data_IF_332734742435
#
_entry.id   IF_332734742435
#
_cell.length_a   1.000
_cell.length_b   1.000
_cell.length_c   1.000
_cell.angle_alpha   90.00
_cell.angle_beta   90.00
_cell.angle_gamma   90.00
#
_symmetry.space_group_name_H-M   'P 1'
#
loop_
_entity.id
_entity.type
_entity.pdbx_description
1 polymer ?
#
# COMPACT_ATOMS: atom_id res chain seq x y z
N UNK A 1 13.91 -12.67 -73.32
CA UNK A 1 14.49 -11.76 -72.01
C UNK A 1 13.46 -12.10 -70.89
N UNK A 2 13.76 -12.66 -70.20
CA UNK A 2 13.25 -13.53 -68.75
C UNK A 2 12.86 -11.90 -67.69
N UNK A 3 11.49 -11.65 -67.11
CA UNK A 3 11.16 -11.05 -66.57
C UNK A 3 10.40 -11.59 -65.29
N UNK A 4 10.40 -12.27 -64.10
CA UNK A 4 9.58 -12.98 -63.56
C UNK A 4 9.42 -11.61 -62.19
N UNK A 5 7.91 -11.71 -62.15
CA UNK A 5 8.21 -10.65 -61.08
C UNK A 5 7.31 -11.33 -60.01
N UNK A 6 7.62 -11.82 -59.24
CA UNK A 6 7.95 -12.37 -57.81
C UNK A 6 7.34 -11.57 -56.80
N UNK A 7 5.87 -11.24 -56.79
CA UNK A 7 5.53 -10.09 -55.75
C UNK A 7 5.46 -10.74 -54.05
N UNK A 8 5.97 -9.86 -53.52
CA UNK A 8 6.77 -10.29 -52.02
C UNK A 8 5.46 -9.98 -51.44
N UNK A 9 4.36 -10.07 -51.22
CA UNK A 9 3.37 -10.25 -49.70
C UNK A 9 3.90 -9.81 -48.25
N UNK A 10 4.04 -8.41 -48.48
CA UNK A 10 4.81 -8.05 -47.13
C UNK A 10 3.50 -8.10 -45.65
N UNK A 11 3.09 -9.01 -45.40
CA UNK A 11 2.46 -9.32 -44.19
C UNK A 11 2.67 -8.31 -42.76
N UNK A 12 2.07 -7.27 -42.73
CA UNK A 12 1.69 -6.53 -41.50
C UNK A 12 1.29 -7.24 -40.38
N UNK A 13 2.57 -7.69 -39.13
CA UNK A 13 2.54 -8.07 -38.17
C UNK A 13 1.31 -7.02 -37.51
N UNK A 14 -0.10 -7.47 -37.41
CA UNK A 14 -0.50 -6.16 -36.22
C UNK A 14 -0.31 -6.99 -35.22
N UNK A 15 0.15 -6.78 -34.33
CA UNK A 15 0.77 -6.89 -32.67
C UNK A 15 -0.32 -6.25 -32.20
N UNK A 16 -1.39 -7.37 -31.51
CA UNK A 16 -2.26 -7.26 -30.55
C UNK A 16 -2.06 -6.61 -29.37
N UNK A 17 -1.74 -5.48 -29.01
CA UNK A 17 -1.39 -5.17 -27.56
C UNK A 17 -2.94 -5.38 -26.69
N UNK A 18 -2.36 -6.87 -25.90
CA UNK A 18 -3.66 -6.74 -25.16
C UNK A 18 -3.35 -6.01 -23.93
N UNK A 19 -4.61 -5.27 -23.90
CA UNK A 19 -4.49 -3.82 -22.56
C UNK A 19 -4.54 -4.80 -21.29
N UNK A 20 -3.24 -4.64 -21.17
CA UNK A 20 -2.99 -4.92 -19.35
C UNK A 20 -3.75 -4.07 -18.63
N UNK A 21 -5.14 -5.01 -18.02
CA UNK A 21 -5.75 -4.52 -17.15
C UNK A 21 -5.03 -3.15 -16.23
N UNK A 22 -5.51 -2.72 -16.39
CA UNK A 22 -4.72 -1.35 -15.29
C UNK A 22 -5.38 -1.89 -14.09
N UNK A 23 -4.69 -2.59 -13.03
CA UNK A 23 -5.35 -2.71 -11.82
C UNK A 23 -5.01 -1.26 -11.56
N UNK A 24 -6.14 -0.45 -10.62
CA UNK A 24 -5.74 0.65 -10.25
C UNK A 24 -4.50 0.40 -9.00
N UNK A 25 -3.76 1.49 -9.47
CA UNK A 25 -2.33 1.73 -8.82
C UNK A 25 -2.67 2.01 -7.06
N UNK A 26 -2.99 1.01 -6.56
CA UNK A 26 -3.39 1.46 -4.87
C UNK A 26 -1.61 1.41 -3.76
N UNK A 27 -1.48 2.86 -3.19
CA UNK A 27 -0.57 2.49 -2.23
C UNK A 27 -0.93 1.42 -1.52
N UNK A 28 0.59 0.48 -1.20
CA UNK A 28 0.38 -0.27 -0.03
C UNK A 28 1.37 0.39 1.36
N UNK A 29 1.06 -0.39 2.27
CA UNK A 29 1.17 0.39 3.94
C UNK A 29 1.64 -0.70 4.67
N UNK A 30 2.77 -0.40 5.69
CA UNK A 30 2.91 -1.51 7.18
C UNK A 30 3.10 -0.77 8.03
N UNK A 31 3.27 -1.40 9.44
CA UNK A 31 3.41 -0.85 10.09
C UNK A 31 3.88 -1.81 11.33
N UNK A 32 4.69 -1.32 12.36
CA UNK A 32 4.98 -2.47 13.81
C UNK A 32 4.57 -1.85 14.58
N UNK A 33 3.71 -2.49 15.13
CA UNK A 33 3.31 -2.08 16.65
C UNK A 33 4.21 -2.28 17.78
N UNK A 34 4.70 -1.18 19.19
CA UNK A 34 5.69 -1.94 19.98
C UNK A 34 5.19 -0.77 21.25
N UNK A 35 5.44 -0.96 22.59
CA UNK A 35 5.10 -0.28 23.63
C UNK A 35 6.31 1.18 23.52
N UNK A 36 7.20 1.05 22.62
CA UNK A 36 8.29 2.28 22.88
C UNK A 36 7.93 3.04 21.90
N UNK A 37 7.16 3.14 20.76
CA UNK A 37 7.16 4.09 20.16
C UNK A 37 6.15 4.94 21.11
N UNK A 38 5.16 3.97 21.68
CA UNK A 38 4.29 5.37 22.84
C UNK A 38 4.69 6.68 23.17
N UNK A 39 4.15 7.37 23.71
CA UNK A 39 4.71 8.85 24.16
C UNK A 39 3.55 9.22 25.42
N UNK A 40 4.32 9.12 26.49
CA UNK A 40 6.14 8.21 26.94
C UNK A 40 5.73 6.80 26.71
N UNK A 41 6.89 6.56 25.85
CA UNK A 41 7.46 4.66 25.76
C UNK A 41 7.31 3.91 27.12
N UNK A 42 6.39 2.86 26.98
CA UNK A 42 5.62 2.02 27.43
C UNK A 42 6.51 0.18 27.52
N UNK A 43 7.05 -0.42 28.56
CA UNK A 43 7.40 -1.33 28.59
C UNK A 43 6.60 -2.45 28.56
N UNK A 44 6.32 -3.12 27.45
CA UNK A 44 5.22 -4.26 27.19
C UNK A 44 6.03 -5.33 26.84
N UNK A 45 5.96 -6.42 26.72
CA UNK A 45 5.85 -7.64 26.11
C UNK A 45 5.31 -7.66 25.02
N UNK A 46 4.00 -6.85 24.17
CA UNK A 46 2.96 -6.68 23.60
C UNK A 46 3.52 -6.54 22.11
N UNK A 47 3.57 -6.86 21.10
CA UNK A 47 3.70 -6.90 19.92
C UNK A 47 2.52 -6.43 18.60
N UNK A 48 2.73 -6.09 17.73
CA UNK A 48 1.44 -5.97 16.90
C UNK A 48 2.26 -5.48 15.46
N UNK A 49 1.66 -6.35 14.09
CA UNK A 49 1.94 -5.87 12.99
C UNK A 49 0.64 -5.49 12.21
N UNK A 50 1.10 -4.35 11.02
CA UNK A 50 -0.16 -4.12 10.60
C UNK A 50 0.21 -4.22 8.51
N UNK A 51 -0.80 -4.37 7.82
CA UNK A 51 -0.58 -3.88 6.50
C UNK A 51 -1.71 -3.73 5.85
N UNK A 52 -2.03 -2.17 5.10
CA UNK A 52 -2.93 -2.09 4.14
C UNK A 52 -2.75 -1.67 2.95
N UNK A 53 -4.00 -1.28 2.45
CA UNK A 53 -3.66 -0.70 1.21
C UNK A 53 -4.68 0.11 1.14
N UNK A 54 -4.41 1.69 0.12
CA UNK A 54 -4.92 2.63 0.03
C UNK A 54 -5.57 2.74 -1.46
N UNK A 55 -6.49 2.47 -2.12
CA UNK A 55 -7.02 2.57 -3.02
C UNK A 55 -8.41 4.22 -3.37
N UNK A 56 -8.28 4.06 -5.01
CA UNK A 56 -8.93 5.13 -4.92
C UNK A 56 -8.76 6.35 -5.35
N UNK A 57 -9.18 7.49 -5.57
CA UNK A 57 -9.11 9.12 -5.87
C UNK A 57 -8.96 10.14 -5.12
N UNK A 58 -9.22 11.52 -5.22
CA UNK A 58 -9.55 11.76 -4.18
C UNK A 58 -11.06 12.71 -4.60
N UNK A 59 -11.58 12.45 -3.36
CA UNK A 59 -13.38 11.95 -2.91
C UNK A 59 -13.86 10.82 -3.14
N UNK A 60 -12.73 9.53 -3.14
CA UNK A 60 -13.15 8.24 -2.97
C UNK A 60 -12.58 7.29 -2.10
N UNK A 61 -11.70 8.02 -1.79
CA UNK A 61 -10.52 7.33 -1.24
C UNK A 61 -11.19 5.93 -0.11
N UNK A 62 -10.58 4.86 -0.34
CA UNK A 62 -10.55 3.54 0.92
C UNK A 62 -9.20 2.94 1.51
N UNK A 63 -8.77 3.24 2.78
CA UNK A 63 -7.85 2.46 3.46
C UNK A 63 -8.46 0.92 3.62
N UNK A 64 -7.85 0.00 3.59
CA UNK A 64 -8.49 -1.45 3.83
C UNK A 64 -7.00 -1.84 4.53
N UNK A 65 -7.33 -2.07 6.32
CA UNK A 65 -6.29 -2.62 6.87
C UNK A 65 -6.36 -4.11 7.70
N UNK A 66 -5.08 -4.52 7.73
CA UNK A 66 -5.05 -5.45 8.96
C UNK A 66 -4.65 -5.62 9.96
N UNK A 67 -4.49 -5.58 11.28
CA UNK A 67 -3.85 -5.07 12.38
C UNK A 67 -3.69 -6.95 13.25
N UNK A 68 -2.28 -7.14 13.49
CA UNK A 68 -2.70 -8.25 14.47
C UNK A 68 -1.74 -7.85 15.54
N UNK A 69 -2.32 -8.28 16.72
CA UNK A 69 -1.53 -7.89 17.98
C UNK A 69 -1.50 -8.93 18.95
N UNK A 70 -0.55 -9.20 19.93
CA UNK A 70 -0.51 -10.43 21.11
C UNK A 70 0.36 -9.28 21.75
N UNK A 71 0.34 -10.69 23.06
CA UNK A 71 0.82 -10.28 24.17
C UNK A 71 0.55 -8.94 25.32
N UNK A 72 -0.45 -8.39 25.24
CA UNK A 72 -1.14 -7.14 25.65
C UNK A 72 -1.06 -7.60 27.13
N UNK A 73 -0.99 -6.98 27.78
CA UNK A 73 -0.87 -7.08 29.68
C UNK A 73 -2.15 -6.69 30.08
N UNK A 74 -2.93 -5.68 29.39
CA UNK A 74 -4.38 -5.46 29.64
C UNK A 74 -5.44 -6.01 28.65
N UNK A 75 -6.61 -6.21 28.76
CA UNK A 75 -7.54 -6.14 27.93
C UNK A 75 -7.85 -5.30 27.01
N UNK A 76 -7.77 -5.06 25.97
CA UNK A 76 -8.70 -4.33 25.35
C UNK A 76 -10.01 -3.52 25.70
N UNK A 77 -10.08 -2.00 26.02
CA UNK A 77 -11.03 -1.56 26.59
C UNK A 77 -11.05 -0.15 26.03
N UNK A 78 -12.12 0.55 26.47
CA UNK A 78 -12.35 1.82 26.31
C UNK A 78 -10.53 3.11 26.74
N UNK A 79 -10.68 3.72 25.19
CA UNK A 79 -10.62 3.89 24.02
C UNK A 79 -10.66 2.74 23.27
N UNK A 80 -10.56 1.62 23.13
CA UNK A 80 -10.32 0.52 22.33
C UNK A 80 -8.98 0.73 21.56
N UNK A 81 -9.46 0.87 20.08
CA UNK A 81 -8.17 0.81 19.10
C UNK A 81 -8.53 2.22 18.03
N UNK A 82 -7.72 2.44 17.16
CA UNK A 82 -7.49 3.87 17.03
C UNK A 82 -6.36 4.10 15.44
N UNK A 83 -6.87 4.71 14.43
CA UNK A 83 -5.64 5.35 14.05
C UNK A 83 -5.77 7.10 14.28
N UNK A 84 -4.22 6.81 14.51
CA UNK A 84 -4.46 8.89 14.79
C UNK A 84 -3.36 9.34 13.33
N UNK A 85 -3.68 10.99 13.69
CA UNK A 85 -2.89 11.70 13.30
C UNK A 85 -1.60 12.39 13.39
N UNK A 86 -0.19 12.61 13.35
CA UNK A 86 0.78 12.85 13.59
C UNK A 86 1.86 12.36 13.13
N UNK A 87 2.91 13.40 12.85
CA UNK A 87 4.35 12.90 12.52
C UNK A 87 4.84 11.66 13.87
N UNK A 88 6.03 10.97 13.38
CA UNK A 88 6.55 9.82 14.69
C UNK A 88 7.06 10.84 15.95
N UNK A 89 6.55 10.40 16.78
CA UNK A 89 7.26 10.65 18.37
C UNK A 89 6.13 11.62 19.32
N UNK A 90 5.24 11.91 17.91
CA UNK A 90 4.32 13.48 18.75
C UNK A 90 2.92 12.35 18.73
N UNK A 91 2.11 12.72 19.98
CA UNK A 91 0.79 12.28 20.23
C UNK A 91 -0.35 13.46 18.92
N UNK A 92 -1.62 12.57 18.69
CA UNK A 92 -2.34 13.16 17.58
C UNK A 92 -3.57 13.24 17.87
N UNK A 93 -4.47 13.92 17.24
CA UNK A 93 -6.05 13.41 17.24
C UNK A 93 -6.31 12.07 17.00
N UNK A 94 -7.43 11.37 17.50
CA UNK A 94 -7.92 9.95 16.51
C UNK A 94 -8.94 10.35 15.50
N UNK A 95 -8.35 9.64 14.48
CA UNK A 95 -9.23 10.27 13.19
C UNK A 95 -9.43 8.88 12.30
N UNK A 96 -9.66 7.95 12.95
CA UNK A 96 -10.86 6.63 12.62
C UNK A 96 -10.59 5.96 13.75
N UNK A 97 -11.87 4.53 13.55
CA UNK A 97 -11.94 4.25 15.03
C UNK A 97 -11.59 2.41 14.73
N UNK A 98 -10.82 1.63 15.50
CA UNK A 98 -11.13 0.34 14.88
C UNK A 98 -11.90 -0.85 15.53
N UNK A 99 -12.87 -0.04 16.47
CA UNK A 99 -13.92 -1.11 16.97
C UNK A 99 -15.62 -0.50 16.61
N UNK A 100 -15.78 0.18 15.39
CA UNK A 100 -16.46 0.42 14.38
C UNK A 100 -17.35 -0.57 13.45
N UNK A 101 -19.05 -0.41 13.34
CA UNK A 101 -19.80 -1.43 12.83
C UNK A 101 -18.86 -2.19 11.79
N UNK A 102 -17.69 -2.29 10.79
CA UNK A 102 -17.19 -3.45 10.04
C UNK A 102 -16.22 -3.98 10.50
N UNK A 103 -15.92 -3.61 11.85
CA UNK A 103 -14.53 -4.38 12.85
C UNK A 103 -15.44 -5.24 13.42
N UNK A 104 -14.81 -6.69 13.40
CA UNK A 104 -15.12 -7.69 14.32
C UNK A 104 -15.08 -7.04 15.98
N UNK A 105 -15.67 -7.51 17.18
CA UNK A 105 -15.14 -7.06 18.32
C UNK A 105 -14.69 -7.50 18.63
N UNK A 106 -13.36 -6.41 19.55
CA UNK A 106 -12.45 -6.78 19.78
C UNK A 106 -11.87 -6.17 21.67
N UNK A 107 -13.36 -5.97 21.93
CA UNK A 107 -12.95 -5.51 23.45
C UNK A 107 -13.08 -6.70 24.44
N UNK A 108 -11.98 -7.10 25.39
CA UNK A 108 -11.84 -7.95 26.70
C UNK A 108 -10.71 -9.24 26.00
N UNK A 109 -10.12 -8.31 24.73
CA UNK A 109 -8.96 -9.33 23.76
C UNK A 109 -7.60 -9.43 24.14
N UNK A 110 -6.23 -9.82 24.55
CA UNK A 110 -5.29 -9.90 24.96
C UNK A 110 -4.15 -9.86 23.60
N UNK A 111 -4.74 -10.59 22.50
CA UNK A 111 -4.08 -10.56 21.14
C UNK A 111 -5.20 -10.70 20.43
N UNK A 112 -5.31 -10.52 19.15
CA UNK A 112 -6.15 -10.84 17.87
C UNK A 112 -5.88 -10.39 16.17
N UNK A 113 -6.78 -10.09 15.67
CA UNK A 113 -6.89 -9.65 14.42
C UNK A 113 -7.93 -8.52 14.33
N UNK A 114 -7.47 -7.47 14.07
CA UNK A 114 -8.80 -6.15 13.41
C UNK A 114 -8.16 -6.34 12.01
N UNK A 115 -9.49 -6.39 11.11
CA UNK A 115 -9.84 -6.45 10.26
C UNK A 115 -10.81 -5.00 9.53
N UNK A 116 -10.34 -3.96 9.03
CA UNK A 116 -11.43 -3.17 8.17
C UNK A 116 -11.02 -2.10 7.69
N UNK A 117 -11.72 -1.36 6.70
CA UNK A 117 -11.76 -0.16 6.08
C UNK A 117 -11.80 1.07 6.96
N UNK A 118 -11.03 2.03 6.14
CA UNK A 118 -11.20 3.78 6.64
C UNK A 118 -11.31 4.17 4.70
N UNK A 119 -12.86 4.81 5.41
CA UNK A 119 -13.08 5.27 3.38
C UNK A 119 -13.96 6.64 3.55
N UNK A 120 -13.67 7.45 2.47
CA UNK A 120 -14.35 8.60 2.44
C UNK A 120 -15.65 9.09 2.76
N UNK A 121 -16.45 8.10 2.63
CA UNK A 121 -17.93 8.54 2.55
C UNK A 121 -18.42 7.88 4.66
N UNK A 122 -17.61 7.41 5.73
CA UNK A 122 -17.69 7.09 6.68
C UNK A 122 -18.20 8.28 7.57
N UNK A 123 -19.02 8.17 7.79
CA UNK A 123 -20.12 9.04 8.76
C UNK A 123 -19.31 9.93 9.68
N UNK A 124 -18.93 9.17 10.90
CA UNK A 124 -18.22 9.99 12.20
C UNK A 124 -16.82 10.47 11.75
N UNK A 125 -15.77 10.22 10.95
CA UNK A 125 -14.58 10.20 10.92
C UNK A 125 -13.75 9.78 9.38
N UNK A 126 -14.42 10.27 8.13
CA UNK A 126 -14.62 10.37 6.77
C UNK A 126 -12.72 10.38 6.53
N UNK A 127 -12.50 9.52 5.85
CA UNK A 127 -11.02 9.60 5.14
C UNK A 127 -10.68 10.59 3.78
N UNK A 128 -10.51 11.82 4.43
CA UNK A 128 -10.65 13.27 3.61
C UNK A 128 -9.43 12.96 2.80
N UNK A 129 -9.45 13.50 1.93
CA UNK A 129 -8.37 13.70 0.85
C UNK A 129 -6.93 14.24 1.65
N UNK A 130 -7.00 14.96 2.59
CA UNK A 130 -6.09 15.70 3.32
C UNK A 130 -5.48 14.92 4.42
N UNK A 131 -6.56 13.43 5.21
CA UNK A 131 -5.80 12.49 5.74
C UNK A 131 -5.56 11.35 4.95
N UNK A 132 -6.00 11.52 3.95
CA UNK A 132 -5.28 10.35 2.85
C UNK A 132 -3.96 10.82 2.32
N UNK A 133 -3.58 12.20 2.09
CA UNK A 133 -2.56 12.71 2.12
C UNK A 133 -1.67 12.52 3.24
N UNK A 134 -1.55 12.74 4.45
CA UNK A 134 -1.26 12.62 5.99
C UNK A 134 -1.09 10.74 6.10
N UNK A 135 -1.71 9.72 5.64
CA UNK A 135 -1.20 8.53 5.65
C UNK A 135 -0.50 8.07 4.34
N UNK A 136 -0.31 8.84 2.88
CA UNK A 136 0.28 8.41 1.97
C UNK A 136 1.72 9.18 2.44
N UNK A 137 1.85 10.28 3.24
CA UNK A 137 3.34 10.86 3.99
C UNK A 137 3.57 10.18 5.76
N UNK A 138 3.24 8.87 5.99
CA UNK A 138 3.48 8.48 7.11
C UNK A 138 3.33 9.32 8.33
N UNK A 139 2.27 10.37 8.22
CA UNK A 139 1.87 11.05 9.56
C UNK A 139 0.71 10.51 9.56
N UNK A 140 0.43 9.22 9.91
CA UNK A 140 -0.87 8.28 10.74
C UNK A 140 -0.10 7.21 11.61
N UNK A 141 -0.92 6.84 12.40
CA UNK A 141 -0.50 5.65 13.35
C UNK A 141 -1.51 4.85 14.03
N UNK A 142 -1.66 3.49 14.23
CA UNK A 142 -2.36 2.99 14.56
C UNK A 142 -2.08 2.79 16.20
N UNK A 143 -3.01 2.78 17.07
CA UNK A 143 -2.54 2.66 18.77
C UNK A 143 -3.79 1.77 19.25
N UNK A 144 -3.41 1.05 20.02
CA UNK A 144 -3.81 0.35 20.87
C UNK A 144 -4.40 0.58 22.33
N UNK A 145 -5.71 0.39 23.12
CA UNK A 145 -5.28 1.00 24.15
C UNK A 145 -6.20 -0.35 25.33
N UNK A 146 -5.80 -0.65 26.19
CA UNK A 146 -5.68 -1.24 27.22
C UNK A 146 -6.95 -1.11 28.00
N UNK A 147 -6.91 -1.84 29.14
CA UNK A 147 -7.17 -2.09 30.65
C UNK A 147 -6.34 -1.04 31.64
N UNK A 148 -5.06 -1.75 31.19
CA UNK A 148 -4.00 -1.17 32.07
C UNK A 148 -2.76 -0.48 31.54
N UNK A 149 -3.27 0.46 30.37
CA UNK A 149 -2.57 1.51 29.80
C UNK A 149 -3.64 2.15 29.02
N UNK A 150 -4.71 2.70 29.31
CA UNK A 150 -5.69 3.71 28.92
C UNK A 150 -4.83 4.94 27.98
N UNK A 151 -3.86 4.98 28.05
CA UNK A 151 -3.28 6.04 27.15
C UNK A 151 -2.61 5.73 25.71
N UNK A 152 -2.93 4.32 25.94
CA UNK A 152 -2.17 3.26 24.52
C UNK A 152 -1.24 2.54 25.46
N UNK A 153 -0.76 0.96 24.71
CA UNK A 153 -0.28 -0.05 25.08
C UNK A 153 0.50 -0.05 23.89
N UNK A 154 0.43 0.15 22.60
CA UNK A 154 0.88 -0.42 21.54
C UNK A 154 0.84 0.61 20.30
N UNK A 155 1.51 1.60 19.68
CA UNK A 155 1.53 1.95 18.93
C UNK A 155 2.73 1.52 17.63
N UNK A 156 2.07 2.12 16.48
CA UNK A 156 2.93 1.94 15.16
C UNK A 156 2.83 2.95 14.33
N UNK A 157 3.93 3.51 13.67
CA UNK A 157 3.54 4.88 12.42
C UNK A 157 3.33 3.76 11.30
N UNK A 158 2.22 4.32 10.56
CA UNK A 158 1.83 3.62 9.04
C UNK A 158 2.66 4.47 7.92
N UNK A 159 4.06 3.66 7.54
CA UNK A 159 4.38 3.56 6.31
C UNK A 159 4.10 2.79 5.29
N UNK A 160 4.45 3.84 4.21
CA UNK A 160 3.96 3.21 2.92
C UNK A 160 5.53 2.25 2.44
N UNK A 161 5.34 1.05 1.66
CA UNK A 161 5.96 0.23 1.09
C UNK A 161 5.90 1.13 -0.71
N UNK A 162 7.54 1.71 -0.97
CA UNK A 162 8.01 1.38 -2.68
C UNK A 162 7.63 0.08 -3.39
N UNK A 163 6.83 0.77 -3.98
CA UNK A 163 6.71 -1.00 -5.15
C UNK A 163 7.89 -0.78 -5.86
N UNK A 164 8.13 -2.22 -6.05
CA UNK A 164 9.56 -2.50 -6.37
C UNK A 164 9.50 -1.64 -7.90
N UNK A 165 10.80 -1.70 -8.44
CA UNK A 165 11.08 -0.61 -9.82
C UNK A 165 10.35 -1.45 -11.05
N UNK A 166 9.98 -2.59 -10.93
CA UNK A 166 10.14 -3.91 -11.78
C UNK A 166 8.99 -3.38 -12.78
N UNK A 167 8.13 -2.22 -12.76
CA UNK A 167 7.58 -1.90 -14.43
C UNK A 167 7.88 -0.84 -15.48
N UNK A 168 8.88 0.30 -15.16
CA UNK A 168 10.07 1.00 -15.53
C UNK A 168 11.25 0.19 -16.30
N UNK A 169 11.83 -0.93 -15.46
CA UNK A 169 12.66 -1.34 -15.52
C UNK A 169 12.74 -2.14 -17.04
N UNK A 170 11.30 -3.17 -17.06
CA UNK A 170 10.55 -4.20 -18.36
C UNK A 170 10.69 -3.46 -19.47
N UNK A 171 10.03 -2.43 -19.30
CA UNK A 171 10.06 -1.44 -20.86
C UNK A 171 11.74 -1.08 -21.40
N UNK A 172 12.09 -0.73 -20.21
CA UNK A 172 13.40 -0.12 -20.50
C UNK A 172 14.60 -1.25 -21.41
N UNK A 173 14.15 -2.50 -21.21
CA UNK A 173 15.22 -3.98 -21.29
C UNK A 173 14.93 -4.01 -22.89
N UNK A 174 12.92 -3.83 -23.03
CA UNK A 174 12.47 -3.89 -24.22
C UNK A 174 12.94 -3.05 -25.38
N UNK A 175 13.48 -1.97 -25.42
CA UNK A 175 13.46 -0.59 -26.07
C UNK A 175 15.16 -0.72 -26.42
N UNK A 176 15.91 -1.53 -25.43
CA UNK A 176 17.35 -1.45 -26.11
C UNK A 176 17.58 -2.90 -26.76
N UNK A 177 16.74 -3.99 -26.21
CA UNK A 177 16.55 -5.31 -27.35
C UNK A 177 16.01 -5.07 -28.75
N UNK A 178 15.31 -4.06 -29.22
CA UNK A 178 14.41 -3.79 -29.86
C UNK A 178 15.27 -2.75 -30.61
N UNK A 179 16.26 -2.10 -30.18
CA UNK A 179 17.90 -1.01 -30.88
C UNK A 179 18.43 -2.21 -31.32
N UNK A 180 18.95 -3.05 -30.65
CA UNK A 180 19.97 -4.17 -31.17
C UNK A 180 19.36 -4.42 -32.11
N UNK A 181 18.59 -5.02 -32.46
CA UNK A 181 17.98 -6.37 -33.90
C UNK A 181 18.17 -5.41 -34.68
N UNK A 182 17.50 -4.26 -34.91
CA UNK A 182 17.64 -3.09 -36.18
C UNK A 182 19.00 -2.94 -36.65
N UNK A 183 20.22 -2.51 -35.55
CA UNK A 183 21.44 -2.37 -35.75
C UNK A 183 22.01 -3.43 -36.57
N UNK A 184 21.78 -4.85 -36.18
CA UNK A 184 22.13 -5.84 -36.70
C UNK A 184 21.45 -5.80 -38.02
N UNK A 185 20.34 -5.80 -38.18
CA UNK A 185 19.60 -5.97 -39.58
C UNK A 185 20.07 -4.90 -40.81
N UNK A 186 20.37 -3.64 -40.09
CA UNK A 186 21.35 -2.69 -41.41
C UNK A 186 22.84 -3.45 -41.72
N UNK A 187 23.53 -3.56 -40.65
CA UNK A 187 24.82 -4.09 -41.07
C UNK A 187 25.03 -5.31 -41.97
N UNK A 188 24.03 -6.11 -42.26
CA UNK A 188 23.36 -7.45 -43.00
C UNK A 188 23.25 -6.84 -44.91
N UNK A 189 22.38 -6.12 -44.81
CA UNK A 189 22.33 -5.38 -46.10
C UNK A 189 23.45 -4.21 -46.59
N UNK A 190 24.66 -4.55 -45.93
CA UNK A 190 25.94 -3.63 -46.45
C UNK A 190 27.13 -4.25 -46.78
N UNK A 191 27.09 -5.73 -46.63
CA UNK A 191 28.04 -6.64 -47.40
C UNK A 191 28.10 -6.76 -48.65
N UNK A 192 29.10 -6.48 -49.15
CA UNK A 192 28.95 -6.51 -50.66
C UNK A 192 29.37 -8.21 -51.22
N UNK A 193 28.91 -9.11 -52.21
CA UNK A 193 29.27 -9.55 -53.12
C UNK A 193 27.94 -9.74 -54.02
#
# INVERSE_FOLDING_TARGET
MKLLLTGTVIGAAIIALNPLAANAAGFSFTSTLNGAQENPPISTPATGTATGTLTGDPGSWVFSYVVNYSGLQGVIAAPFAHIHVAPVGVNGPIVHDLDGANVPPIAGSTSGTITGDWRFDDISRPLTDVLAQQLINGNTYFNIHTSLFPAGELRGQIQSVPEPPTQLGLLALSAWGISWQFKRQKNKQKLPS
#
